data_IF_635424953190
#
_entry.id   IF_635424953190
#
_cell.length_a   1.000
_cell.length_b   1.000
_cell.length_c   1.000
_cell.angle_alpha   90.00
_cell.angle_beta   90.00
_cell.angle_gamma   90.00
#
_symmetry.space_group_name_H-M   'P 1'
#
loop_
_entity.id
_entity.type
_entity.pdbx_description
1 polymer ?
#
# COMPACT_ATOMS: atom_id res chain seq x y z
N UNK A 1 -11.23 2.02 54.94
CA UNK A 1 -10.53 1.55 53.50
C UNK A 1 -11.35 0.44 52.59
N UNK A 2 -11.73 1.33 51.43
CA UNK A 2 -12.64 0.41 50.74
C UNK A 2 -11.91 0.65 49.51
N UNK A 3 -11.56 -0.87 49.29
CA UNK A 3 -10.63 -1.62 48.29
C UNK A 3 -11.83 -2.12 47.32
N UNK A 4 -11.40 -1.56 46.27
CA UNK A 4 -12.04 -1.63 44.58
C UNK A 4 -11.49 -2.50 43.64
N UNK A 5 -12.28 -3.89 43.70
CA UNK A 5 -12.44 -5.22 42.93
C UNK A 5 -12.09 -4.86 41.34
N UNK A 6 -10.64 -4.72 41.18
CA UNK A 6 -10.45 -4.27 39.80
C UNK A 6 -11.09 -5.51 38.65
N UNK A 7 -11.84 -5.19 37.71
CA UNK A 7 -13.13 -6.14 37.01
C UNK A 7 -11.99 -7.21 36.41
N UNK A 8 -11.82 -8.21 36.01
CA UNK A 8 -11.23 -8.82 35.49
C UNK A 8 -11.22 -8.41 33.83
N UNK A 9 -10.13 -8.08 33.27
CA UNK A 9 -10.23 -7.70 31.84
C UNK A 9 -10.24 -9.26 31.25
N UNK A 10 -11.56 -9.77 30.78
CA UNK A 10 -11.31 -11.13 29.50
C UNK A 10 -10.69 -10.50 28.46
N UNK A 11 -9.77 -11.56 28.36
CA UNK A 11 -8.72 -11.54 26.80
C UNK A 11 -9.70 -11.69 26.22
N UNK A 12 -9.25 -10.50 24.92
CA UNK A 12 -10.15 -10.40 24.05
C UNK A 12 -9.09 -11.46 22.96
N UNK A 13 -9.77 -12.40 22.56
CA UNK A 13 -9.25 -13.47 21.61
C UNK A 13 -8.82 -13.22 20.21
N UNK A 14 -7.56 -13.17 19.89
CA UNK A 14 -6.75 -12.80 18.84
C UNK A 14 -7.74 -12.93 17.43
N UNK A 15 -8.42 -11.95 17.53
CA UNK A 15 -9.19 -11.98 15.88
C UNK A 15 -8.42 -11.89 15.00
N UNK A 16 -8.25 -13.34 14.50
CA UNK A 16 -7.51 -13.47 13.20
C UNK A 16 -8.49 -13.63 11.99
N UNK A 17 -8.79 -12.09 11.85
CA UNK A 17 -9.53 -12.56 10.52
C UNK A 17 -8.31 -12.02 9.29
N UNK A 18 -8.43 -13.56 8.57
CA UNK A 18 -7.94 -14.04 7.15
C UNK A 18 -6.71 -13.65 7.38
N UNK A 19 -6.09 -14.52 7.56
CA UNK A 19 -4.23 -15.23 7.39
C UNK A 19 -4.07 -14.76 5.54
N UNK A 20 -4.10 -13.32 5.30
CA UNK A 20 -4.04 -13.49 3.81
C UNK A 20 -2.82 -13.86 3.17
N UNK A 21 -3.12 -14.42 1.90
CA UNK A 21 -2.83 -15.28 1.19
C UNK A 21 -1.30 -15.21 1.11
N UNK A 22 -0.61 -16.49 1.44
CA UNK A 22 0.66 -16.60 2.05
C UNK A 22 1.08 -16.87 0.81
N UNK A 23 2.27 -15.92 0.18
CA UNK A 23 2.79 -15.86 -1.31
C UNK A 23 3.58 -17.35 -1.32
N UNK A 24 3.61 -17.89 -2.51
CA UNK A 24 4.00 -19.45 -2.64
C UNK A 24 5.49 -19.24 -2.90
N UNK A 25 6.29 -20.21 -2.22
CA UNK A 25 7.93 -20.26 -2.55
C UNK A 25 8.51 -18.75 -1.59
N UNK A 26 8.03 -18.26 -0.77
CA UNK A 26 8.60 -16.99 0.01
C UNK A 26 8.22 -17.06 1.61
N UNK A 27 9.03 -17.19 2.27
CA UNK A 27 9.42 -17.46 3.98
C UNK A 27 8.84 -16.47 4.22
N UNK A 28 7.82 -15.95 4.97
CA UNK A 28 7.89 -14.46 5.95
C UNK A 28 8.59 -14.68 6.86
N UNK A 29 9.30 -13.71 7.65
CA UNK A 29 9.79 -13.80 8.91
C UNK A 29 9.23 -12.99 9.98
N UNK A 30 8.52 -11.74 9.52
CA UNK A 30 7.70 -11.24 10.62
C UNK A 30 6.34 -11.46 10.57
N UNK A 31 5.97 -11.77 12.03
CA UNK A 31 4.82 -11.64 11.84
C UNK A 31 3.84 -10.54 11.75
N UNK A 32 4.50 -9.00 11.78
CA UNK A 32 3.26 -8.14 11.08
C UNK A 32 3.09 -8.10 9.95
N UNK A 33 4.04 -8.85 9.42
CA UNK A 33 3.38 -8.97 7.42
C UNK A 33 2.30 -9.32 7.65
N UNK A 34 1.05 -10.47 8.23
CA UNK A 34 0.49 -11.35 7.98
C UNK A 34 -0.69 -10.91 9.11
N UNK A 35 -0.29 -9.64 10.43
CA UNK A 35 -1.09 -9.35 10.53
C UNK A 35 -1.60 -7.75 10.52
N UNK A 36 -1.09 -7.19 9.98
CA UNK A 36 -1.20 -5.69 9.82
C UNK A 36 -2.21 -5.36 8.58
N UNK A 37 -3.45 -5.15 9.24
CA UNK A 37 -4.89 -5.08 8.35
C UNK A 37 -4.59 -3.56 7.00
N UNK A 38 -3.61 -2.41 7.71
CA UNK A 38 -3.33 -1.70 6.88
C UNK A 38 -2.64 -2.10 5.68
N UNK A 39 -2.83 -1.13 4.82
CA UNK A 39 -1.86 -1.04 3.61
C UNK A 39 -1.40 0.41 3.29
N UNK A 40 -0.06 0.53 2.63
CA UNK A 40 0.67 1.37 2.41
C UNK A 40 0.09 2.34 1.52
N UNK A 41 0.73 3.64 1.23
CA UNK A 41 0.44 4.28 0.27
C UNK A 41 1.05 4.03 -1.08
N UNK A 42 0.39 3.77 -2.51
CA UNK A 42 1.21 3.12 -3.56
C UNK A 42 2.24 4.28 -4.14
N UNK A 43 3.25 4.11 -3.94
CA UNK A 43 4.94 4.24 -4.35
C UNK A 43 4.86 4.03 -6.01
N UNK A 44 4.68 3.12 -6.47
CA UNK A 44 5.10 2.81 -7.99
C UNK A 44 3.96 1.90 -8.54
N UNK A 45 3.64 2.38 -9.55
CA UNK A 45 2.14 2.08 -10.03
C UNK A 45 2.12 0.12 -10.97
N UNK A 46 3.65 -0.31 -10.63
CA UNK A 46 3.88 -1.58 -11.33
C UNK A 46 4.80 -2.22 -10.36
N UNK A 47 4.84 -3.36 -10.72
CA UNK A 47 5.76 -4.90 -9.92
C UNK A 47 7.32 -4.17 -10.04
N UNK A 48 8.27 -4.58 -9.42
CA UNK A 48 9.52 -4.20 -9.46
C UNK A 48 10.12 -5.52 -9.47
N UNK A 49 11.07 -6.39 -10.47
CA UNK A 49 11.59 -7.10 -10.63
C UNK A 49 13.06 -7.10 -10.11
N UNK A 50 13.24 -7.66 -8.94
CA UNK A 50 14.36 -8.22 -8.42
C UNK A 50 14.77 -9.74 -8.53
N UNK A 51 16.10 -9.47 -8.54
CA UNK A 51 17.58 -11.02 -8.20
C UNK A 51 17.37 -11.25 -7.01
N UNK A 52 16.44 -11.96 -6.53
CA UNK A 52 16.61 -12.66 -4.88
C UNK A 52 17.52 -13.89 -4.70
N UNK A 53 18.42 -14.31 -3.31
CA UNK A 53 18.93 -15.00 -3.64
C UNK A 53 18.51 -16.24 -2.45
N UNK A 54 18.43 -17.51 -2.39
CA UNK A 54 18.13 -18.66 -1.34
C UNK A 54 18.56 -18.28 -0.29
N UNK A 55 17.90 -17.58 1.01
CA UNK A 55 18.29 -17.83 2.25
C UNK A 55 18.54 -16.57 2.73
N UNK A 56 18.77 -15.31 2.03
CA UNK A 56 18.90 -14.21 2.27
C UNK A 56 17.42 -13.85 3.18
N UNK A 57 18.00 -12.40 3.98
CA UNK A 57 17.24 -11.81 4.73
C UNK A 57 16.73 -10.71 3.76
N UNK A 58 15.63 -10.91 3.31
CA UNK A 58 15.29 -9.00 2.62
C UNK A 58 13.64 -8.43 3.06
N UNK A 59 14.06 -7.20 3.47
CA UNK A 59 12.95 -6.38 4.03
C UNK A 59 12.50 -5.31 3.35
N UNK A 60 11.01 -6.41 2.68
CA UNK A 60 9.85 -5.40 1.67
C UNK A 60 9.48 -4.38 2.33
N UNK A 61 9.29 -2.78 1.87
CA UNK A 61 9.27 -1.37 2.11
C UNK A 61 6.99 -1.90 1.80
N UNK A 62 6.50 -2.02 2.71
CA UNK A 62 5.02 -1.90 2.60
C UNK A 62 4.28 -0.87 3.20
N UNK A 63 5.34 0.55 3.47
CA UNK A 63 4.50 1.46 4.10
C UNK A 63 4.58 2.64 2.34
N UNK A 64 4.81 2.52 1.55
CA UNK A 64 5.00 3.28 0.06
C UNK A 64 6.45 4.25 0.40
N UNK A 65 6.78 4.73 1.75
CA UNK A 65 7.27 5.86 1.64
C UNK A 65 8.96 5.63 1.32
N UNK A 66 9.64 4.61 1.36
CA UNK A 66 11.17 4.23 1.31
C UNK A 66 11.55 4.98 -0.05
N UNK A 67 12.68 5.74 -0.25
CA UNK A 67 13.48 5.84 -1.47
C UNK A 67 14.14 4.86 -1.85
N UNK A 68 14.67 3.83 -1.18
CA UNK A 68 14.84 2.56 -1.89
C UNK A 68 13.65 1.26 -2.38
N UNK A 69 13.02 1.81 -3.06
CA UNK A 69 12.04 0.68 -3.54
C UNK A 69 12.78 -0.24 -4.45
N UNK A 70 12.66 -1.55 -3.95
CA UNK A 70 10.83 -2.05 -2.93
C UNK A 70 11.47 -2.10 -1.63
N UNK A 71 12.25 -2.23 -1.53
CA UNK A 71 13.05 -2.65 0.19
C UNK A 71 13.22 -1.13 0.92
N UNK A 72 13.29 -1.82 2.48
CA UNK A 72 13.13 -0.47 3.21
C UNK A 72 14.29 0.26 3.84
N UNK A 73 14.10 1.52 3.41
CA UNK A 73 15.44 2.11 4.09
C UNK A 73 15.32 2.95 5.64
N UNK A 74 13.98 2.37 6.10
CA UNK A 74 14.01 3.08 7.44
C UNK A 74 13.27 4.27 7.70
N UNK A 75 12.42 4.60 6.53
CA UNK A 75 11.55 5.68 7.07
C UNK A 75 9.98 5.58 7.60
N UNK A 76 9.85 4.15 7.64
CA UNK A 76 8.61 4.01 8.42
C UNK A 76 8.70 4.21 9.86
N UNK A 77 10.17 4.63 10.54
CA UNK A 77 10.63 4.70 11.96
C UNK A 77 10.02 5.89 12.43
N UNK A 78 10.23 7.10 11.11
CA UNK A 78 9.91 8.40 11.53
C UNK A 78 8.24 8.51 12.60
N UNK A 79 8.64 9.23 13.43
CA UNK A 79 7.26 8.96 14.34
C UNK A 79 6.14 10.14 13.44
N UNK A 80 4.95 9.57 13.25
CA UNK A 80 3.98 10.59 13.11
C UNK A 80 3.94 10.53 11.63
N UNK A 81 4.91 9.66 10.92
CA UNK A 81 4.82 9.52 9.44
C UNK A 81 3.54 8.42 9.08
N UNK A 82 3.85 7.38 9.81
CA UNK A 82 3.20 5.65 9.23
C UNK A 82 3.31 5.15 10.33
N UNK A 83 2.31 3.99 10.38
CA UNK A 83 2.30 2.92 11.13
C UNK A 83 2.50 1.31 10.57
N UNK A 84 2.78 1.90 9.34
CA UNK A 84 2.99 0.38 8.63
C UNK A 84 3.98 -0.09 8.90
N UNK A 85 4.37 -1.75 9.23
CA UNK A 85 5.92 -2.06 9.17
C UNK A 85 6.17 -2.72 8.33
N UNK A 86 7.93 -2.99 8.09
CA UNK A 86 8.37 -3.55 6.75
C UNK A 86 8.07 -4.59 6.58
N UNK A 87 7.69 -5.17 5.64
CA UNK A 87 7.68 -6.80 5.35
C UNK A 87 9.37 -7.94 5.61
N UNK A 88 9.75 -8.52 6.57
CA UNK A 88 11.09 -9.48 6.04
C UNK A 88 10.81 -10.38 5.66
N UNK A 89 11.23 -11.03 4.80
CA UNK A 89 11.20 -12.17 4.25
C UNK A 89 12.20 -12.80 3.38
N UNK A 90 12.06 -14.23 3.54
CA UNK A 90 13.52 -15.13 2.55
C UNK A 90 12.50 -15.71 1.33
N UNK A 91 13.57 -16.06 0.43
CA UNK A 91 13.49 -16.71 -0.68
C UNK A 91 13.84 -18.13 -0.73
N UNK A 92 13.20 -19.22 -1.17
CA UNK A 92 13.38 -20.90 -1.12
C UNK A 92 14.30 -21.16 -1.80
N UNK A 93 14.34 -20.10 -3.33
CA UNK A 93 15.04 -20.68 -4.32
C UNK A 93 16.09 -18.99 -4.87
N UNK A 94 16.69 -18.96 -5.37
CA UNK A 94 17.29 -18.40 -6.11
C UNK A 94 16.89 -17.63 -7.43
N UNK A 95 16.66 -16.62 -7.56
CA UNK A 95 16.01 -16.57 -9.00
C UNK A 95 15.14 -14.79 -9.00
N UNK A 96 14.55 -14.54 -10.17
CA UNK A 96 13.85 -12.81 -10.63
C UNK A 96 12.63 -13.15 -9.61
N UNK A 97 12.47 -13.11 -8.92
CA UNK A 97 11.09 -12.17 -8.62
C UNK A 97 10.32 -10.46 -8.49
N UNK A 98 9.41 -10.84 -9.02
CA UNK A 98 8.24 -9.49 -8.72
C UNK A 98 7.51 -9.27 -7.86
N UNK A 99 8.36 -7.74 -7.10
CA UNK A 99 8.16 -7.39 -5.86
C UNK A 99 7.05 -6.81 -6.19
N UNK A 100 5.87 -6.13 -5.02
CA UNK A 100 4.79 -5.49 -5.17
C UNK A 100 5.33 -4.00 -5.41
N UNK A 101 5.18 -2.92 -6.09
CA UNK A 101 5.03 -1.38 -5.93
C UNK A 101 4.33 -0.59 -5.37
N UNK A 102 2.93 -0.61 -5.75
CA UNK A 102 1.60 -0.31 -5.18
C UNK A 102 1.08 -0.31 -3.74
N UNK A 103 2.27 -1.11 -3.00
CA UNK A 103 1.67 -1.66 -2.03
C UNK A 103 0.28 -2.00 -1.64
N UNK A 104 -0.58 -2.36 -2.35
CA UNK A 104 -1.56 -3.02 -2.51
C UNK A 104 -2.13 -4.14 -2.87
N UNK A 105 -0.86 -4.58 -2.44
CA UNK A 105 -0.76 -6.64 -2.89
C UNK A 105 -1.43 -7.22 -1.56
N UNK A 106 -2.60 -8.31 -1.93
CA UNK A 106 -3.02 -9.19 -0.58
C UNK A 106 -2.15 -10.24 -0.17
N UNK A 107 -0.87 -10.75 -1.72
CA UNK A 107 -0.19 -11.62 -1.24
C UNK A 107 1.23 -11.22 -1.40
N UNK A 108 1.62 -10.58 0.00
CA UNK A 108 3.14 -9.85 0.36
C UNK A 108 4.26 -10.79 0.44
N UNK A 109 5.18 -10.51 0.03
CA UNK A 109 5.28 -8.88 -0.67
C UNK A 109 5.39 -9.21 -1.99
N UNK A 110 4.50 -10.03 -2.77
CA UNK A 110 4.83 -10.62 -4.20
C UNK A 110 3.61 -9.09 -4.74
N UNK A 111 4.19 -9.41 -5.95
CA UNK A 111 2.78 -8.62 -6.92
C UNK A 111 2.15 -9.61 -7.20
N UNK A 112 0.47 -9.88 -6.95
CA UNK A 112 -1.01 -10.20 -7.70
C UNK A 112 -1.54 -9.68 -8.86
N UNK A 113 -1.57 -8.23 -9.17
CA UNK A 113 -1.91 -7.65 -10.07
C UNK A 113 -2.65 -6.57 -9.68
N UNK A 114 -3.20 -6.42 -8.15
CA UNK A 114 -4.24 -5.19 -7.88
C UNK A 114 -3.45 -4.02 -7.88
N UNK A 115 -2.35 -3.88 -8.25
CA UNK A 115 -1.60 -2.73 -8.87
C UNK A 115 -2.88 -1.82 -9.76
N UNK A 116 -3.51 -2.20 -11.03
CA UNK A 116 -3.91 -2.55 -11.92
C UNK A 116 -5.60 -1.46 -11.48
N UNK A 117 -5.82 -1.61 -9.98
CA UNK A 117 -7.20 -0.81 -9.75
C UNK A 117 -6.65 0.07 -8.82
N UNK A 118 -5.02 0.49 -8.49
CA UNK A 118 -4.78 2.07 -8.17
C UNK A 118 -5.05 2.65 -9.14
N UNK A 119 -5.50 3.89 -9.43
CA UNK A 119 -5.67 4.83 -9.93
C UNK A 119 -4.47 5.73 -10.08
N UNK A 120 -3.48 6.30 -10.92
CA UNK A 120 -2.43 6.97 -11.51
C UNK A 120 -2.64 8.74 -10.52
N UNK A 121 -4.29 8.55 -11.25
CA UNK A 121 -4.32 9.97 -10.55
C UNK A 121 -4.61 9.57 -8.79
N UNK A 122 -4.27 11.19 -7.86
CA UNK A 122 -5.49 10.66 -6.92
C UNK A 122 -7.40 11.11 -7.18
N UNK A 123 -8.10 10.01 -7.04
CA UNK A 123 -9.21 10.34 -6.75
C UNK A 123 -9.74 10.25 -5.95
N UNK A 124 -8.76 11.72 -5.75
CA UNK A 124 -9.64 12.90 -4.29
C UNK A 124 -11.34 12.89 -5.03
N UNK A 125 -11.93 11.81 -4.23
CA UNK A 125 -13.50 11.90 -5.06
C UNK A 125 -13.88 13.35 -4.68
N UNK A 126 -12.84 14.28 -3.45
CA UNK A 126 -13.00 15.81 -3.03
C UNK A 126 -12.54 16.71 -3.96
N UNK A 127 -11.52 16.49 -4.34
CA UNK A 127 -11.28 17.28 -4.84
C UNK A 127 -11.41 17.75 -6.72
N UNK A 128 -12.69 16.19 -7.62
CA UNK A 128 -13.59 16.48 -8.12
C UNK A 128 -14.90 17.49 -7.36
N UNK A 129 -14.83 17.74 -6.09
CA UNK A 129 -15.79 18.42 -5.27
C UNK A 129 -15.95 20.02 -4.79
N UNK A 130 -14.43 20.13 -5.29
CA UNK A 130 -13.97 21.84 -4.76
C UNK A 130 -13.96 22.48 -6.47
N UNK A 131 -13.82 21.46 -7.63
CA UNK A 131 -13.49 21.72 -9.01
C UNK A 131 -14.84 21.25 -9.92
N UNK A 132 -15.68 22.28 -10.11
CA UNK A 132 -16.41 22.11 -11.27
C UNK A 132 -16.05 21.94 -12.59
N UNK A 133 -16.10 20.40 -12.90
CA UNK A 133 -15.24 19.87 -14.26
C UNK A 133 -16.30 19.93 -15.42
N UNK A 134 -17.39 20.74 -15.66
CA UNK A 134 -18.89 20.82 -16.81
C UNK A 134 -18.20 22.13 -17.60
N UNK A 135 -19.22 21.82 -18.46
CA UNK A 135 -18.86 23.03 -19.69
C UNK A 135 -19.03 24.64 -18.99
N UNK A 136 -19.40 25.14 -17.52
CA UNK A 136 -18.99 26.11 -16.84
C UNK A 136 -18.71 26.44 -16.04
N UNK A 137 -17.52 25.70 -16.03
CA UNK A 137 -16.78 25.73 -15.11
C UNK A 137 -15.06 26.99 -16.03
N UNK A 138 -14.75 27.63 -14.87
CA UNK A 138 -13.49 28.68 -15.23
C UNK A 138 -12.30 27.93 -15.74
N UNK A 139 -12.32 26.50 -15.19
CA UNK A 139 -10.89 25.97 -15.66
C UNK A 139 -11.59 25.00 -17.06
N UNK A 140 -12.41 25.00 -17.46
CA UNK A 140 -12.97 24.48 -18.85
C UNK A 140 -13.06 25.71 -20.03
N UNK A 141 -13.49 26.92 -19.21
CA UNK A 141 -13.60 28.43 -20.51
C UNK A 141 -11.80 28.37 -20.22
N UNK A 142 -10.95 28.24 -19.99
CA UNK A 142 -9.44 28.65 -20.22
C UNK A 142 -8.85 27.44 -21.11
N UNK A 143 -7.39 26.97 -20.72
CA UNK A 143 -6.50 26.10 -21.45
C UNK A 143 -6.79 24.89 -21.85
N UNK A 144 -7.80 24.37 -21.05
CA UNK A 144 -8.55 22.51 -21.65
C UNK A 144 -9.30 23.01 -22.87
N UNK A 145 -9.94 24.19 -23.19
CA UNK A 145 -10.97 24.23 -24.53
C UNK A 145 -10.23 24.76 -25.47
N UNK A 146 -8.66 25.48 -25.20
CA UNK A 146 -7.84 25.91 -26.39
C UNK A 146 -7.61 24.40 -26.57
N UNK A 147 -6.83 23.46 -25.96
CA UNK A 147 -6.27 22.66 -25.71
C UNK A 147 -7.05 21.52 -26.46
N UNK A 148 -8.47 21.56 -26.57
CA UNK A 148 -9.30 20.46 -27.09
C UNK A 148 -10.05 19.10 -26.62
N UNK A 149 -9.67 19.59 -24.96
CA UNK A 149 -10.18 18.69 -24.37
C UNK A 149 -11.41 18.63 -24.20
N UNK A 150 -12.42 17.38 -23.34
CA UNK A 150 -13.71 17.31 -23.77
C UNK A 150 -13.97 16.53 -22.09
N UNK A 151 -15.21 16.95 -21.84
CA UNK A 151 -15.30 16.43 -20.30
C UNK A 151 -16.36 15.93 -20.48
N UNK A 152 -16.28 14.63 -19.98
CA UNK A 152 -16.40 13.07 -19.45
C UNK A 152 -16.73 12.83 -17.97
N UNK A 153 -17.71 12.74 -17.69
CA UNK A 153 -18.71 12.19 -16.59
C UNK A 153 -17.73 12.77 -15.10
N UNK A 154 -17.61 13.98 -15.01
CA UNK A 154 -16.84 14.36 -14.01
C UNK A 154 -15.31 14.66 -13.70
N UNK A 155 -14.66 14.61 -15.36
CA UNK A 155 -13.32 14.29 -15.39
C UNK A 155 -12.95 14.65 -16.99
N UNK A 156 -11.27 14.48 -17.12
CA UNK A 156 -10.57 15.25 -18.51
C UNK A 156 -10.24 13.85 -19.16
N UNK A 157 -9.74 13.85 -20.25
CA UNK A 157 -9.51 12.72 -21.06
C UNK A 157 -7.87 13.02 -21.42
#
# INVERSE_FOLDING_TARGET
>A
MLGRACPKLHAAGPLVSSVRGKAKGVVIQSYAADVLPYKGKPAVPKSIRVQLDAGKTYSWCSCGLSVKQPFCDGSHKIPGLTDVRPVSFQVEKSGQYSLCGCKQTDSRPLCDGNHKNVSRAPRDLEASRMVAFDENSAVYEGVAHILGYKPKNGGFQ
#
